data_IF_852778132484
#
_entry.id   IF_852778132484
#
_cell.length_a   1.000
_cell.length_b   1.000
_cell.length_c   1.000
_cell.angle_alpha   90.00
_cell.angle_beta   90.00
_cell.angle_gamma   90.00
#
_symmetry.space_group_name_H-M   'P 1'
#
loop_
_entity.id
_entity.type
_entity.pdbx_description
1 polymer ?
#
# COMPACT_ATOMS: atom_id res chain seq x y z
N UNK A 1 11.11 -3.27 -8.77
CA UNK A 1 11.21 -2.96 -7.26
C UNK A 1 10.71 -1.50 -7.16
N UNK A 2 9.70 -1.09 -6.78
CA UNK A 2 9.26 0.28 -6.20
C UNK A 2 9.78 0.48 -4.68
N UNK A 3 10.36 1.95 -4.69
CA UNK A 3 11.09 2.28 -2.84
C UNK A 3 10.05 1.72 -1.84
N UNK A 4 9.07 1.48 -1.85
CA UNK A 4 7.65 0.96 -0.96
C UNK A 4 8.01 -0.91 -0.89
N UNK A 5 8.31 -1.42 -1.76
CA UNK A 5 8.49 -2.40 -1.87
C UNK A 5 9.70 -3.37 -1.53
N UNK A 6 10.91 -2.28 -0.99
CA UNK A 6 12.41 -2.59 -0.66
C UNK A 6 12.36 -2.34 0.82
N UNK A 7 11.55 -1.16 1.17
CA UNK A 7 11.56 -0.55 2.39
C UNK A 7 10.34 -1.42 3.33
N UNK A 8 9.04 -1.29 2.71
CA UNK A 8 7.82 -1.97 3.56
C UNK A 8 8.23 -3.76 3.35
N UNK A 9 7.38 -4.18 4.52
CA UNK A 9 7.42 -5.57 4.65
C UNK A 9 6.15 -6.26 3.97
N UNK A 10 5.67 -5.27 4.11
CA UNK A 10 4.31 -5.59 2.75
C UNK A 10 3.22 -4.56 2.91
N UNK A 11 2.75 -3.78 1.55
CA UNK A 11 1.97 -3.06 1.23
C UNK A 11 0.10 -3.27 1.32
N UNK A 12 0.62 -4.93 1.65
CA UNK A 12 -1.22 -5.71 2.16
C UNK A 12 -1.97 -4.64 2.95
N UNK A 13 -3.31 -4.10 2.79
CA UNK A 13 -3.90 -3.23 4.20
C UNK A 13 -4.30 -4.33 5.06
N UNK A 14 -4.31 -5.39 5.06
CA UNK A 14 -4.59 -6.64 6.51
C UNK A 14 -3.98 -8.26 5.79
N UNK A 15 -3.41 -8.87 6.35
CA UNK A 15 -2.68 -9.63 6.35
C UNK A 15 -3.42 -11.58 5.61
N UNK A 16 -4.89 -10.67 5.45
CA UNK A 16 -4.91 -11.73 4.33
C UNK A 16 -4.85 -11.71 3.08
N UNK A 17 -4.48 -10.25 2.98
CA UNK A 17 -3.43 -10.14 0.96
C UNK A 17 -2.09 -10.29 1.30
N UNK A 18 -1.62 -10.87 2.36
CA UNK A 18 -0.41 -11.03 2.12
C UNK A 18 0.23 -11.70 1.26
N UNK A 19 1.35 -12.06 0.54
CA UNK A 19 1.95 -12.80 -0.10
C UNK A 19 2.62 -13.81 0.65
N UNK A 20 3.12 -13.54 1.76
CA UNK A 20 3.83 -14.39 2.84
C UNK A 20 3.30 -15.90 3.51
N UNK A 21 4.53 -16.77 3.47
CA UNK A 21 4.00 -18.15 3.88
C UNK A 21 3.10 -18.15 5.34
N UNK A 22 2.46 -17.58 5.49
CA UNK A 22 1.28 -17.84 6.76
C UNK A 22 0.15 -17.27 5.71
N UNK A 23 -0.68 -17.81 5.12
CA UNK A 23 -1.75 -17.65 4.67
C UNK A 23 -3.14 -17.15 5.81
N UNK A 24 -3.11 -15.89 5.65
CA UNK A 24 -4.43 -15.80 6.47
C UNK A 24 -5.31 -17.29 6.94
N UNK A 25 -5.44 -17.53 8.09
CA UNK A 25 -6.70 -18.89 8.54
C UNK A 25 -8.13 -18.61 8.16
N UNK A 26 -7.90 -17.15 8.31
CA UNK A 26 -9.46 -16.16 8.43
C UNK A 26 -9.92 -16.35 6.99
N UNK A 27 -8.81 -16.39 5.89
CA UNK A 27 -9.09 -16.11 5.03
C UNK A 27 -10.54 -16.48 3.61
N UNK A 28 -10.58 -17.08 4.26
CA UNK A 28 -12.21 -18.08 3.21
C UNK A 28 -12.98 -17.54 4.13
N UNK A 29 -13.58 -17.55 5.85
CA UNK A 29 -14.23 -16.79 6.10
C UNK A 29 -14.57 -15.48 6.26
N UNK A 30 -13.44 -14.39 5.52
CA UNK A 30 -13.47 -13.39 5.86
C UNK A 30 -14.60 -12.42 4.64
N UNK A 31 -15.30 -11.82 5.72
CA UNK A 31 -16.84 -11.05 4.82
C UNK A 31 -16.31 -10.29 3.74
N UNK A 32 -15.85 -9.70 4.10
CA UNK A 32 -14.93 -7.81 3.89
C UNK A 32 -13.78 -8.27 2.86
N UNK A 33 -13.14 -9.76 2.50
CA UNK A 33 -11.52 -9.82 1.76
C UNK A 33 -12.10 -9.30 0.28
N UNK A 34 -13.10 -9.27 -0.76
CA UNK A 34 -13.55 -8.68 -1.61
C UNK A 34 -13.19 -7.25 -1.10
N UNK A 35 -13.60 -6.07 -0.65
CA UNK A 35 -13.42 -5.09 -0.19
C UNK A 35 -11.55 -4.14 0.07
N UNK A 36 -10.98 -5.26 0.76
CA UNK A 36 -10.07 -5.18 0.89
C UNK A 36 -8.86 -5.62 -0.46
N UNK A 37 -9.09 -6.76 -1.39
CA UNK A 37 -8.90 -7.07 -2.00
C UNK A 37 -8.78 -5.77 -3.46
N UNK A 38 -9.70 -4.94 -3.75
CA UNK A 38 -10.14 -3.89 -4.40
C UNK A 38 -9.29 -2.77 -3.91
N UNK A 39 -9.42 -2.35 -2.70
CA UNK A 39 -8.22 -0.92 -1.86
C UNK A 39 -6.92 -1.54 -2.13
N UNK A 40 -6.50 -2.51 -2.16
CA UNK A 40 -5.02 -2.93 -1.94
C UNK A 40 -5.09 -2.74 -3.53
N UNK A 41 -5.59 -3.17 -4.71
CA UNK A 41 -5.27 -2.50 -6.10
C UNK A 41 -5.12 -1.14 -6.40
N UNK A 42 -5.88 -0.38 -5.29
CA UNK A 42 -6.14 0.92 -5.84
C UNK A 42 -5.00 1.91 -5.28
N UNK A 43 -4.71 1.45 -3.69
CA UNK A 43 -3.51 2.03 -3.33
C UNK A 43 -2.43 1.43 -4.41
N UNK A 44 -2.48 0.38 -4.42
CA UNK A 44 -0.70 0.03 -5.08
C UNK A 44 -1.01 0.82 -6.65
N UNK A 45 -2.10 0.45 -7.57
CA UNK A 45 -2.39 1.72 -8.80
C UNK A 45 -1.77 3.24 -8.08
N UNK A 46 -2.16 4.03 -7.36
CA UNK A 46 -1.95 5.25 -7.20
C UNK A 46 -0.33 5.42 -6.59
N UNK A 47 0.07 4.28 -5.82
CA UNK A 47 1.53 4.69 -5.72
C UNK A 47 2.15 3.85 -6.81
N UNK A 48 2.51 3.51 -7.39
CA UNK A 48 3.14 3.11 -8.76
C UNK A 48 3.43 4.29 -9.83
N UNK A 49 1.87 4.98 -10.05
CA UNK A 49 1.81 6.34 -10.48
C UNK A 49 2.96 7.16 -10.25
N UNK A 50 3.44 7.55 -8.58
CA UNK A 50 4.11 8.41 -8.18
C UNK A 50 5.69 7.98 -8.08
N UNK A 51 6.46 9.26 -8.68
CA UNK A 51 7.99 9.00 -8.74
C UNK A 51 8.28 10.08 -7.49
N UNK A 52 9.90 9.69 -7.14
CA UNK A 52 10.43 10.44 -6.20
C UNK A 52 10.61 11.76 -6.63
N UNK A 53 10.83 11.68 -7.93
CA UNK A 53 10.54 12.90 -8.71
C UNK A 53 9.75 13.85 -8.91
N UNK A 54 8.20 13.55 -8.27
CA UNK A 54 6.69 13.95 -8.20
C UNK A 54 6.88 14.46 -7.11
N UNK A 55 7.27 14.01 -6.15
CA UNK A 55 7.36 14.15 -4.74
C UNK A 55 8.62 15.63 -4.23
N UNK A 56 9.71 15.82 -5.08
CA UNK A 56 10.46 16.65 -5.08
C UNK A 56 10.06 18.04 -6.09
N UNK A 57 9.10 17.88 -7.01
CA UNK A 57 8.37 19.15 -7.74
C UNK A 57 7.83 19.73 -6.38
N UNK A 58 7.67 19.82 -5.19
CA UNK A 58 6.94 20.46 -4.51
C UNK A 58 6.07 21.64 -4.74
N UNK A 59 4.64 21.99 -4.84
CA UNK A 59 4.12 23.16 -5.05
C UNK A 59 4.64 23.65 -3.65
N UNK A 60 5.86 25.02 -3.22
CA UNK A 60 6.12 25.48 -2.23
C UNK A 60 5.51 25.65 -0.31
N UNK A 61 5.27 24.27 -0.01
CA UNK A 61 4.26 24.11 1.33
C UNK A 61 5.93 23.71 2.17
N UNK A 62 6.41 24.57 2.79
CA UNK A 62 7.41 24.43 3.48
C UNK A 62 7.01 25.34 5.14
N UNK A 63 5.59 24.71 5.10
CA UNK A 63 4.57 25.63 6.51
C UNK A 63 3.98 24.51 7.19
N UNK A 64 4.85 23.37 7.76
CA UNK A 64 3.98 22.77 8.93
C UNK A 64 4.86 23.27 10.20
N UNK A 65 4.48 24.51 10.90
CA UNK A 65 4.71 24.69 12.06
C UNK A 65 4.25 23.78 13.30
N UNK A 66 4.74 23.07 14.12
CA UNK A 66 4.81 21.76 14.82
C UNK A 66 4.76 22.89 16.52
#
# INVERSE_FOLDING_TARGET
MSVLELTEESLAPVDCLREERARCVRREGCRTIAMWTELYGIIRGYLEGITISDLMRGNGGGDYVI
#
